data_IF_995088526458
#
_entry.id   IF_995088526458
#
_cell.length_a   1.000
_cell.length_b   1.000
_cell.length_c   1.000
_cell.angle_alpha   90.00
_cell.angle_beta   90.00
_cell.angle_gamma   90.00
#
_symmetry.space_group_name_H-M   'P 1'
#
loop_
_entity.id
_entity.type
_entity.pdbx_description
1 polymer ?
#
# COMPACT_ATOMS: atom_id res chain seq x y z
N UNK A 1 -26.86 -0.94 -24.67
CA UNK A 1 -25.28 -1.34 -24.81
C UNK A 1 -24.58 -1.20 -25.90
N UNK A 2 -23.59 -0.50 -25.97
CA UNK A 2 -22.45 -0.46 -26.76
C UNK A 2 -21.98 -1.74 -27.92
N UNK A 3 -22.23 -1.48 -29.48
CA UNK A 3 -21.70 -1.98 -30.00
C UNK A 3 -20.40 -1.86 -30.85
N UNK A 4 -19.24 -2.83 -30.67
CA UNK A 4 -17.94 -2.72 -31.13
C UNK A 4 -17.17 -3.92 -30.98
N UNK A 5 -15.53 -3.38 -31.91
CA UNK A 5 -14.96 -4.69 -31.25
C UNK A 5 -14.54 -4.90 -29.77
N UNK A 6 -14.43 -5.69 -29.28
CA UNK A 6 -13.49 -6.14 -28.34
C UNK A 6 -12.24 -6.33 -27.78
N UNK A 7 -11.66 -5.52 -26.94
CA UNK A 7 -10.26 -5.24 -26.87
C UNK A 7 -9.80 -6.79 -26.34
N UNK A 8 -10.48 -7.54 -26.08
CA UNK A 8 -9.42 -8.78 -25.90
C UNK A 8 -9.53 -10.32 -27.03
N UNK A 9 -11.12 -10.14 -27.82
CA UNK A 9 -11.19 -10.94 -28.59
C UNK A 9 -10.99 -10.71 -29.59
N UNK A 10 -11.19 -9.18 -29.90
CA UNK A 10 -11.07 -8.60 -31.40
C UNK A 10 -12.56 -8.38 -32.20
N UNK A 11 -13.44 -9.76 -31.36
CA UNK A 11 -14.38 -9.64 -32.47
C UNK A 11 -15.41 -8.53 -31.88
N UNK A 12 -16.28 -8.40 -33.30
CA UNK A 12 -17.77 -7.39 -32.71
C UNK A 12 -17.93 -8.24 -31.95
N UNK A 13 -18.82 -7.38 -31.30
CA UNK A 13 -20.52 -7.91 -30.23
C UNK A 13 -21.06 -6.42 -29.72
N UNK A 14 -22.30 -6.90 -29.62
CA UNK A 14 -23.67 -5.73 -29.42
C UNK A 14 -23.57 -5.84 -27.81
N UNK A 15 -22.99 -6.76 -27.22
CA UNK A 15 -22.87 -6.38 -25.68
C UNK A 15 -21.25 -6.03 -25.03
N UNK A 16 -21.12 -4.79 -25.14
CA UNK A 16 -19.52 -4.31 -24.74
C UNK A 16 -20.07 -3.78 -23.42
N UNK A 17 -19.11 -4.29 -22.30
CA UNK A 17 -18.93 -3.39 -20.57
C UNK A 17 -18.11 -2.44 -20.92
N UNK A 18 -18.06 -1.44 -20.62
CA UNK A 18 -16.73 -0.50 -20.56
C UNK A 18 -16.31 -0.44 -18.57
N UNK A 19 -14.95 -0.74 -18.80
CA UNK A 19 -14.61 -1.36 -17.87
C UNK A 19 -14.15 0.37 -17.54
N UNK A 20 -14.42 0.90 -16.52
CA UNK A 20 -13.65 2.34 -15.75
C UNK A 20 -12.82 1.78 -14.19
N UNK A 21 -11.24 1.71 -15.06
CA UNK A 21 -10.24 1.85 -13.82
C UNK A 21 -9.90 2.83 -13.33
N UNK A 22 -10.09 3.19 -11.98
CA UNK A 22 -9.76 4.28 -11.26
C UNK A 22 -8.05 3.97 -11.03
N UNK A 23 -7.17 4.75 -11.67
CA UNK A 23 -5.62 4.56 -11.13
C UNK A 23 -5.58 5.43 -9.61
N UNK A 24 -5.19 4.44 -9.02
CA UNK A 24 -4.23 4.92 -7.71
C UNK A 24 -2.93 5.41 -7.96
N UNK A 25 -2.82 6.54 -7.63
CA UNK A 25 -1.33 7.15 -7.64
C UNK A 25 -1.43 8.01 -6.53
N UNK A 26 -0.59 7.35 -5.14
CA UNK A 26 -0.35 8.25 -4.38
C UNK A 26 -1.58 8.76 -3.57
N UNK A 27 -2.62 7.73 -3.01
CA UNK A 27 -3.39 7.85 -2.36
C UNK A 27 -4.37 9.12 -2.48
N UNK A 28 -4.72 9.53 -4.38
CA UNK A 28 -5.28 10.64 -4.91
C UNK A 28 -6.19 9.65 -5.84
N UNK A 29 -7.42 9.67 -5.99
CA UNK A 29 -8.15 9.49 -7.11
C UNK A 29 -7.58 10.65 -8.51
N UNK A 30 -7.09 10.14 -9.16
CA UNK A 30 -6.56 10.73 -10.37
C UNK A 30 -8.03 10.82 -11.02
N UNK A 31 -8.86 11.34 -11.20
CA UNK A 31 -9.93 11.34 -12.23
C UNK A 31 -9.17 12.04 -13.65
N UNK A 32 -8.90 11.71 -14.09
CA UNK A 32 -8.21 11.61 -15.55
C UNK A 32 -7.94 10.65 -16.58
N UNK A 33 -7.41 10.12 -16.14
CA UNK A 33 -6.40 9.08 -17.00
C UNK A 33 -7.91 7.62 -16.85
N UNK A 34 -8.98 7.83 -17.63
CA UNK A 34 -10.11 6.75 -17.47
C UNK A 34 -9.21 5.63 -18.56
N UNK A 35 -8.56 4.67 -18.32
CA UNK A 35 -8.55 3.70 -19.41
C UNK A 35 -9.56 2.88 -19.98
N UNK A 36 -10.82 3.54 -20.60
CA UNK A 36 -12.00 3.15 -21.05
C UNK A 36 -11.84 1.37 -22.09
N UNK A 37 -11.61 0.38 -21.54
CA UNK A 37 -11.58 -0.70 -22.61
C UNK A 37 -12.80 -1.12 -22.58
N UNK A 38 -13.37 -1.54 -23.45
CA UNK A 38 -14.59 -2.34 -24.15
C UNK A 38 -14.58 -3.99 -23.99
N UNK A 39 -15.11 -4.61 -23.19
CA UNK A 39 -15.05 -5.95 -23.27
C UNK A 39 -15.91 -6.95 -23.43
N UNK A 40 -16.29 -7.88 -24.20
CA UNK A 40 -17.47 -8.26 -24.51
C UNK A 40 -17.89 -9.18 -23.15
N UNK A 41 -19.15 -9.92 -22.68
CA UNK A 41 -19.65 -10.77 -22.11
C UNK A 41 -18.71 -11.93 -21.82
N UNK A 42 -18.77 -12.49 -23.13
CA UNK A 42 -17.59 -13.79 -22.92
C UNK A 42 -16.61 -13.82 -21.98
N UNK A 43 -16.10 -12.50 -22.46
CA UNK A 43 -14.36 -12.03 -22.39
C UNK A 43 -14.34 -11.96 -20.63
N UNK A 44 -15.69 -11.13 -20.42
CA UNK A 44 -15.70 -10.49 -19.07
C UNK A 44 -15.47 -11.78 -17.82
N UNK A 45 -15.96 -13.12 -18.48
CA UNK A 45 -15.76 -14.06 -17.00
C UNK A 45 -13.97 -14.55 -17.04
N UNK A 46 -12.82 -14.11 -17.46
CA UNK A 46 -12.01 -14.49 -17.65
C UNK A 46 -11.09 -13.72 -17.25
N UNK A 47 -10.86 -13.58 -16.29
CA UNK A 47 -10.03 -12.19 -15.40
C UNK A 47 -8.89 -12.56 -15.58
N UNK A 48 -7.99 -13.63 -15.79
CA UNK A 48 -6.33 -13.56 -16.41
C UNK A 48 -6.37 -12.94 -17.55
N UNK A 49 -7.15 -13.09 -18.53
CA UNK A 49 -7.37 -12.22 -19.75
C UNK A 49 -7.08 -10.99 -19.72
N UNK A 50 -8.28 -10.57 -19.05
CA UNK A 50 -8.61 -8.88 -18.51
C UNK A 50 -7.72 -8.42 -17.65
N UNK A 51 -6.95 -9.00 -17.00
CA UNK A 51 -5.78 -8.35 -16.39
C UNK A 51 -4.68 -8.27 -17.19
N UNK A 52 -4.46 -9.16 -18.10
CA UNK A 52 -3.34 -9.03 -18.90
C UNK A 52 -3.37 -7.98 -20.03
N UNK A 53 -4.37 -7.45 -20.34
CA UNK A 53 -4.72 -6.19 -21.47
C UNK A 53 -4.74 -5.24 -20.77
N UNK A 54 -5.28 -5.24 -19.35
CA UNK A 54 -5.05 -3.84 -18.54
C UNK A 54 -4.06 -3.77 -18.51
N UNK A 55 -3.02 -4.69 -18.30
CA UNK A 55 -1.65 -4.45 -17.42
C UNK A 55 -0.56 -3.89 -18.92
N UNK A 56 -0.86 -4.36 -19.85
CA UNK A 56 -0.52 -4.06 -21.55
C UNK A 56 -0.75 -2.64 -21.59
N UNK A 57 -1.89 -1.99 -21.57
CA UNK A 57 -2.87 -0.76 -21.70
C UNK A 57 -1.71 0.15 -21.18
N UNK A 58 -1.08 0.08 -19.39
CA UNK A 58 -0.54 0.52 -18.23
C UNK A 58 0.87 0.97 -18.84
N UNK A 59 1.13 -0.17 -19.61
CA UNK A 59 2.85 -0.45 -19.58
C UNK A 59 3.13 0.15 -20.91
N UNK A 60 2.36 0.07 -21.96
CA UNK A 60 2.62 0.76 -23.10
C UNK A 60 2.81 2.89 -22.71
N UNK A 61 1.59 3.45 -22.04
CA UNK A 61 1.76 4.71 -21.75
C UNK A 61 3.23 5.04 -20.77
N UNK A 62 3.17 3.53 -19.74
CA UNK A 62 4.62 3.93 -18.91
C UNK A 62 5.79 3.84 -20.00
N UNK A 63 6.28 2.86 -20.79
CA UNK A 63 7.11 2.68 -22.22
C UNK A 63 7.49 4.18 -22.28
N UNK A 64 6.46 4.91 -22.90
CA UNK A 64 7.04 6.00 -23.85
C UNK A 64 7.00 7.77 -23.02
N UNK A 65 6.17 7.49 -21.98
CA UNK A 65 7.27 8.09 -21.10
C UNK A 65 8.50 7.87 -20.05
N UNK A 66 8.94 6.76 -19.99
CA UNK A 66 10.40 6.02 -19.86
C UNK A 66 11.24 6.63 -20.78
N UNK A 67 10.80 6.57 -21.99
CA UNK A 67 11.60 6.25 -23.52
C UNK A 67 11.74 7.91 -23.32
N UNK A 68 10.87 8.86 -23.08
CA UNK A 68 10.92 10.11 -22.99
C UNK A 68 11.76 10.76 -21.97
N UNK A 69 11.98 10.14 -21.11
CA UNK A 69 12.69 10.24 -20.00
C UNK A 69 14.20 9.48 -19.83
N UNK A 70 14.75 9.18 -21.25
CA UNK A 70 15.79 8.35 -21.13
C UNK A 70 15.93 7.08 -20.28
N UNK A 71 15.40 6.37 -20.02
CA UNK A 71 15.25 5.30 -18.50
C UNK A 71 15.40 4.51 -19.24
N UNK A 72 16.48 3.39 -19.07
CA UNK A 72 16.57 1.98 -19.87
C UNK A 72 15.86 1.48 -18.03
N UNK A 73 15.25 -0.15 -18.46
CA UNK A 73 15.03 -0.92 -17.95
C UNK A 73 15.80 -1.68 -17.33
N UNK A 74 16.14 -2.32 -16.28
CA UNK A 74 16.52 -3.00 -15.99
C UNK A 74 16.28 -4.61 -15.69
N UNK A 75 17.31 -5.39 -16.27
CA UNK A 75 17.16 -6.87 -16.28
C UNK A 75 16.84 -7.54 -15.26
N UNK A 76 16.60 -7.64 -14.37
CA UNK A 76 16.45 -8.23 -13.03
C UNK A 76 15.04 -9.48 -13.41
N UNK A 77 15.40 -10.20 -13.63
CA UNK A 77 14.30 -11.58 -13.93
C UNK A 77 13.84 -12.15 -12.66
N UNK A 78 13.88 -11.43 -11.54
CA UNK A 78 13.54 -12.03 -10.29
C UNK A 78 12.22 -11.32 -9.62
N UNK A 79 10.94 -11.17 -9.97
CA UNK A 79 9.94 -10.49 -9.56
C UNK A 79 9.75 -10.47 -8.23
N UNK A 80 10.39 -10.17 -6.93
CA UNK A 80 10.04 -9.25 -6.38
C UNK A 80 10.18 -7.80 -6.08
N UNK A 81 9.79 -6.53 -6.23
CA UNK A 81 10.25 -5.40 -6.10
C UNK A 81 11.17 -5.33 -4.64
N UNK A 82 12.60 -5.43 -5.14
CA UNK A 82 13.85 -5.08 -3.81
C UNK A 82 13.16 -3.74 -3.68
N UNK A 83 12.88 -3.20 -2.57
CA UNK A 83 13.04 -1.83 -2.19
C UNK A 83 14.66 -1.18 -2.66
N UNK A 84 14.99 -0.46 -3.61
CA UNK A 84 16.18 0.27 -3.74
C UNK A 84 15.93 1.07 -3.35
N UNK A 85 16.10 1.10 -2.11
CA UNK A 85 16.77 1.91 -0.99
C UNK A 85 16.53 3.49 -1.69
N UNK A 86 15.31 4.80 -1.71
CA UNK A 86 15.45 5.33 -2.42
C UNK A 86 17.06 6.40 -2.31
N UNK A 87 17.96 6.55 -3.07
CA UNK A 87 19.09 7.66 -3.38
C UNK A 87 18.54 8.99 -3.20
N UNK A 88 18.23 9.07 -2.10
CA UNK A 88 17.70 10.47 -1.26
C UNK A 88 18.61 10.82 -0.33
N UNK A 89 18.74 11.90 0.00
CA UNK A 89 20.19 12.09 1.39
C UNK A 89 19.14 12.89 1.91
N UNK A 90 17.60 12.18 1.92
CA UNK A 90 16.94 12.65 3.00
C UNK A 90 16.13 11.68 4.07
N UNK A 91 16.78 11.50 5.04
CA UNK A 91 16.13 10.64 6.21
C UNK A 91 14.65 10.93 6.44
N UNK A 92 13.74 10.29 5.49
CA UNK A 92 12.19 10.29 5.96
C UNK A 92 12.21 9.52 7.07
N UNK A 93 12.82 10.31 8.65
CA UNK A 93 12.74 9.19 9.78
C UNK A 93 11.33 9.03 9.83
N UNK A 94 10.76 7.47 10.09
CA UNK A 94 9.21 6.90 10.43
C UNK A 94 9.85 7.72 11.79
N UNK A 95 9.36 8.87 12.10
CA UNK A 95 8.65 9.54 13.63
C UNK A 95 8.20 8.47 14.37
N UNK A 96 7.21 7.81 14.07
CA UNK A 96 6.69 6.46 14.94
C UNK A 96 7.80 6.06 14.97
N UNK A 97 8.24 5.14 14.58
CA UNK A 97 9.17 4.02 14.81
C UNK A 97 11.02 5.03 15.11
N UNK A 98 10.66 5.98 14.74
CA UNK A 98 12.27 6.17 15.94
C UNK A 98 12.09 6.74 17.49
N UNK A 99 10.24 7.43 17.24
CA UNK A 99 10.75 7.17 18.94
C UNK A 99 10.12 6.27 19.19
N UNK A 100 9.31 5.10 18.74
CA UNK A 100 9.03 3.68 19.60
C UNK A 100 10.28 2.73 20.13
N UNK A 101 11.57 3.62 19.22
CA UNK A 101 12.55 2.50 18.90
C UNK A 101 13.37 2.81 20.10
N UNK A 102 13.33 4.48 20.38
CA UNK A 102 13.77 5.40 21.23
C UNK A 102 13.67 4.66 22.84
N UNK A 103 12.00 4.50 22.95
CA UNK A 103 11.39 4.31 24.15
C UNK A 103 11.90 2.75 24.76
N UNK A 104 12.04 1.92 23.70
CA UNK A 104 12.91 0.07 23.55
C UNK A 104 14.11 0.35 24.16
N UNK A 105 14.78 0.72 23.76
CA UNK A 105 16.80 1.33 23.58
C UNK A 105 16.51 2.44 25.14
N UNK A 106 15.85 2.84 25.21
CA UNK A 106 15.87 3.56 26.94
C UNK A 106 15.46 2.74 28.20
N UNK A 107 14.70 1.87 27.89
CA UNK A 107 14.07 1.15 28.55
C UNK A 107 13.08 2.03 29.28
N UNK A 108 12.41 3.00 28.85
CA UNK A 108 11.69 3.96 29.28
C UNK A 108 10.19 3.48 29.96
N UNK A 109 10.05 3.86 30.80
CA UNK A 109 8.44 3.69 31.66
C UNK A 109 7.48 4.81 31.02
N UNK A 110 7.00 3.97 30.25
CA UNK A 110 5.74 4.52 29.42
C UNK A 110 3.97 4.96 30.10
N UNK A 111 3.29 5.70 29.92
CA UNK A 111 1.72 5.41 29.98
C UNK A 111 1.51 5.60 28.61
N UNK A 112 0.50 4.50 28.07
CA UNK A 112 -0.42 4.55 27.21
C UNK A 112 -1.98 4.79 27.36
N UNK A 113 -2.01 5.92 27.12
CA UNK A 113 -3.53 6.64 27.45
C UNK A 113 -4.34 6.20 26.11
N UNK A 114 -5.72 5.33 26.61
CA UNK A 114 -6.65 4.63 25.70
C UNK A 114 -7.43 5.89 24.94
N UNK A 115 -7.96 5.58 24.02
CA UNK A 115 -9.23 6.63 23.21
C UNK A 115 -10.02 6.81 23.95
N UNK A 116 -10.64 5.39 24.85
CA UNK A 116 -11.55 5.56 25.83
C UNK A 116 -11.51 5.39 26.95
N UNK A 117 -10.46 6.63 27.67
CA UNK A 117 -9.82 6.73 28.94
C UNK A 117 -9.08 5.91 29.83
N UNK A 118 -8.87 4.63 29.40
CA UNK A 118 -8.89 3.62 30.48
C UNK A 118 -7.25 3.56 30.16
N UNK A 119 -5.89 3.69 30.41
CA UNK A 119 -4.93 3.73 29.84
C UNK A 119 -3.87 2.34 30.61
N UNK A 120 -2.90 2.22 30.07
CA UNK A 120 -1.84 0.97 30.29
C UNK A 120 -0.12 2.05 30.88
N UNK A 121 0.32 1.48 31.90
CA UNK A 121 1.64 1.73 32.30
C UNK A 121 2.42 1.01 31.92
N UNK A 122 3.52 0.71 31.63
CA UNK A 122 4.26 -0.28 31.67
C UNK A 122 5.94 -0.13 30.40
N UNK A 123 6.66 -1.46 30.17
CA UNK A 123 7.54 -0.63 29.56
C UNK A 123 7.45 -1.43 28.24
N UNK A 124 7.72 -0.89 26.73
CA UNK A 124 7.21 -1.78 25.69
C UNK A 124 8.70 -2.31 25.46
N UNK A 125 8.19 -3.79 25.15
CA UNK A 125 8.65 -4.87 24.50
C UNK A 125 8.83 -4.75 23.44
N UNK A 126 8.38 -4.80 22.03
CA UNK A 126 8.19 -4.71 21.00
C UNK A 126 7.07 -3.78 20.65
N UNK A 127 7.33 -3.89 19.00
CA UNK A 127 5.94 -3.64 18.15
C UNK A 127 6.15 -3.45 16.51
N UNK A 128 5.03 -3.45 15.95
CA UNK A 128 4.86 -4.10 14.31
C UNK A 128 3.80 -2.72 13.80
N UNK A 129 3.22 -2.59 12.73
CA UNK A 129 2.78 -1.80 12.35
C UNK A 129 1.42 -1.06 13.09
N UNK A 130 0.75 -2.52 13.48
CA UNK A 130 -0.38 -2.22 14.04
C UNK A 130 -0.98 -2.39 15.56
N UNK A 131 0.67 -2.69 16.49
CA UNK A 131 0.23 -2.89 17.92
C UNK A 131 1.70 -3.36 18.42
N UNK A 132 1.61 -2.73 19.94
CA UNK A 132 2.42 -2.75 20.41
C UNK A 132 2.44 -3.91 22.20
N UNK A 133 3.58 -4.66 22.14
CA UNK A 133 3.32 -5.19 23.42
C UNK A 133 3.92 -4.21 24.60
N UNK A 134 2.94 -4.23 25.62
CA UNK A 134 3.42 -3.61 26.97
C UNK A 134 3.97 -4.59 28.22
N UNK A 135 4.93 -4.50 29.04
CA UNK A 135 5.00 -5.20 29.95
C UNK A 135 4.93 -4.82 31.45
N UNK A 136 4.33 -5.01 32.52
CA UNK A 136 3.31 -4.28 33.10
C UNK A 136 5.18 -4.11 34.33
N UNK A 137 4.79 -3.24 35.35
CA UNK A 137 5.92 -2.78 36.03
C UNK A 137 6.31 -3.75 36.97
N UNK A 138 5.11 -4.40 37.26
CA UNK A 138 5.96 -5.77 38.33
C UNK A 138 6.75 -6.76 37.40
N UNK A 139 6.72 -6.48 35.98
CA UNK A 139 6.51 -7.84 35.03
C UNK A 139 6.00 -9.01 34.88
N UNK A 140 5.28 -9.34 35.50
CA UNK A 140 4.27 -10.53 35.97
C UNK A 140 3.43 -10.65 34.37
N UNK A 141 3.63 -9.04 33.73
CA UNK A 141 1.85 -9.56 32.40
C UNK A 141 2.14 -8.59 31.27
N UNK A 142 2.26 -9.30 30.17
CA UNK A 142 2.73 -9.00 28.94
C UNK A 142 1.13 -8.73 28.05
N UNK A 143 0.60 -7.46 27.78
CA UNK A 143 -0.15 -7.48 26.96
C UNK A 143 0.06 -6.71 25.80
N UNK A 144 -0.70 -7.59 24.60
CA UNK A 144 -0.99 -7.17 23.41
C UNK A 144 -1.86 -5.67 23.24
N UNK A 145 -1.19 -4.40 22.93
CA UNK A 145 -2.51 -3.68 22.38
C UNK A 145 -2.40 -3.17 20.81
N UNK A 146 -3.76 -2.88 20.61
CA UNK A 146 -3.58 -2.12 19.33
C UNK A 146 -3.43 -0.75 19.23
N UNK A 147 -2.83 0.02 18.21
CA UNK A 147 -2.22 1.02 17.77
C UNK A 147 -3.51 1.98 17.86
N UNK A 148 -4.49 1.65 17.47
CA UNK A 148 -6.21 2.02 16.78
C UNK A 148 -7.25 2.62 18.21
N UNK A 149 -6.05 1.65 19.63
CA UNK A 149 -7.24 2.16 20.43
C UNK A 149 -6.21 2.49 21.47
N UNK A 150 -5.14 3.49 21.25
CA UNK A 150 -3.88 4.36 21.83
C UNK A 150 -3.93 5.36 21.05
N UNK A 151 -4.82 6.58 22.47
CA UNK A 151 -4.79 8.08 22.02
C UNK A 151 -3.22 8.60 21.74
N UNK A 152 -2.37 8.29 23.22
CA UNK A 152 -0.85 9.00 23.34
C UNK A 152 -0.07 7.95 23.88
N UNK A 153 1.48 8.09 23.52
CA UNK A 153 2.12 7.62 24.37
C UNK A 153 3.37 8.46 24.91
N UNK A 154 3.56 8.68 26.69
CA UNK A 154 3.80 9.30 27.16
C UNK A 154 5.28 8.51 28.31
N UNK A 155 6.63 8.87 28.06
CA UNK A 155 7.33 8.36 28.68
C UNK A 155 7.22 9.04 29.69
N UNK A 156 7.49 8.57 31.20
CA UNK A 156 7.36 8.88 32.44
C UNK A 156 8.45 9.65 32.83
#
# INVERSE_FOLDING_TARGET
>A
MKSGKCAICEKESKGLWLLNLAQIDSLKLIEGKNVRQSVCENCAGKINEVVSVLNKADITSMKKAFDKAGVKPTDNKKGRPVATKPNGNHPKSDIQNDFLSKIINDNSLVQLDAVEGIGWRGFIKKYDNFSIIVEGESGDREELIFKHAVKSIKPV
#
